data_IF_556067433205
#
_entry.id   IF_556067433205
#
_cell.length_a   1.000
_cell.length_b   1.000
_cell.length_c   1.000
_cell.angle_alpha   90.00
_cell.angle_beta   90.00
_cell.angle_gamma   90.00
#
_symmetry.space_group_name_H-M   'P 1'
#
loop_
_entity.id
_entity.type
_entity.pdbx_description
1 polymer ?
#
# COMPACT_ATOMS: atom_id res chain seq x y z
N UNK A 1 -44.50 -19.69 -33.96
CA UNK A 1 -43.22 -19.99 -32.82
C UNK A 1 -42.07 -18.84 -33.31
N UNK A 2 -42.05 -18.32 -32.44
CA UNK A 2 -41.07 -16.72 -32.19
C UNK A 2 -41.01 -16.33 -30.62
N UNK A 3 -40.68 -17.19 -29.72
CA UNK A 3 -40.08 -16.64 -28.34
C UNK A 3 -38.98 -18.11 -27.94
N UNK A 4 -37.59 -17.41 -28.21
CA UNK A 4 -36.29 -17.96 -27.81
C UNK A 4 -35.19 -17.52 -28.04
N UNK A 5 -35.43 -16.00 -28.14
CA UNK A 5 -34.15 -15.04 -28.55
C UNK A 5 -33.61 -13.43 -27.69
N UNK A 6 -35.14 -14.13 -26.88
CA UNK A 6 -35.62 -12.84 -25.79
C UNK A 6 -35.08 -13.02 -24.16
N UNK A 7 -34.61 -14.40 -23.71
CA UNK A 7 -34.11 -14.91 -22.95
C UNK A 7 -32.86 -15.10 -22.76
N UNK A 8 -32.45 -15.32 -23.83
CA UNK A 8 -30.77 -15.75 -23.87
C UNK A 8 -29.76 -14.66 -23.96
N UNK A 9 -30.67 -13.51 -24.80
CA UNK A 9 -30.17 -12.26 -24.21
C UNK A 9 -30.38 -11.52 -22.95
N UNK A 10 -31.18 -11.55 -22.29
CA UNK A 10 -31.28 -11.03 -21.07
C UNK A 10 -30.92 -11.97 -20.01
N UNK A 11 -30.39 -12.97 -20.51
CA UNK A 11 -29.07 -13.86 -19.30
C UNK A 11 -27.83 -13.25 -19.36
N UNK A 12 -27.62 -12.64 -20.89
CA UNK A 12 -26.39 -12.90 -20.66
C UNK A 12 -25.50 -11.79 -20.65
N UNK A 13 -26.85 -10.09 -20.43
CA UNK A 13 -27.35 -8.98 -20.06
C UNK A 13 -26.63 -8.64 -18.78
N UNK A 14 -27.15 -10.02 -17.84
CA UNK A 14 -27.29 -10.07 -16.45
C UNK A 14 -26.09 -10.73 -15.84
N UNK A 15 -25.56 -12.28 -16.58
CA UNK A 15 -24.07 -12.56 -15.84
C UNK A 15 -23.06 -11.44 -16.25
N UNK A 16 -23.39 -10.69 -16.85
CA UNK A 16 -22.08 -9.28 -17.27
C UNK A 16 -22.07 -8.76 -16.64
N UNK A 17 -23.19 -8.05 -16.14
CA UNK A 17 -23.56 -7.02 -14.88
C UNK A 17 -22.80 -7.45 -13.90
N UNK A 18 -23.09 -8.49 -13.33
CA UNK A 18 -22.64 -9.34 -11.89
C UNK A 18 -21.19 -8.91 -11.69
N UNK A 19 -20.57 -10.14 -13.27
CA UNK A 19 -19.32 -10.07 -13.05
C UNK A 19 -18.53 -8.96 -12.78
N UNK A 20 -19.10 -7.73 -13.34
CA UNK A 20 -18.74 -5.88 -13.52
C UNK A 20 -18.74 -5.55 -11.99
N UNK A 21 -20.07 -5.71 -11.17
CA UNK A 21 -19.76 -5.58 -9.81
C UNK A 21 -18.64 -5.86 -9.06
N UNK A 22 -18.54 -7.33 -9.59
CA UNK A 22 -17.83 -7.55 -8.63
C UNK A 22 -16.54 -7.34 -9.01
N UNK A 23 -16.11 -7.12 -10.37
CA UNK A 23 -15.04 -5.92 -10.64
C UNK A 23 -14.93 -4.45 -10.13
N UNK A 24 -15.61 -4.12 -9.89
CA UNK A 24 -15.86 -2.65 -8.68
C UNK A 24 -15.74 -2.66 -7.82
N UNK A 25 -15.91 -3.66 -7.19
CA UNK A 25 -15.44 -4.48 -5.55
C UNK A 25 -14.03 -4.76 -5.56
N UNK A 26 -13.45 -5.33 -6.37
CA UNK A 26 -12.30 -5.60 -6.19
C UNK A 26 -11.02 -4.77 -6.50
N UNK A 27 -11.73 -3.90 -7.46
CA UNK A 27 -11.00 -2.06 -7.98
C UNK A 27 -11.27 -1.60 -6.64
N UNK A 28 -11.98 -1.06 -5.59
CA UNK A 28 -12.03 -0.36 -4.71
C UNK A 28 -11.26 -0.88 -3.28
N UNK A 29 -11.73 -2.21 -3.55
CA UNK A 29 -11.04 -3.07 -1.91
C UNK A 29 -9.20 -3.12 -2.52
N UNK A 30 -8.99 -2.94 -3.96
CA UNK A 30 -7.62 -3.06 -3.98
C UNK A 30 -7.06 -1.71 -3.93
N UNK A 31 -7.66 -0.18 -4.17
CA UNK A 31 -7.34 0.65 -3.73
C UNK A 31 -7.10 0.75 -2.26
N UNK A 32 -8.25 0.81 -1.47
CA UNK A 32 -8.31 0.77 0.24
C UNK A 32 -7.18 -0.19 0.59
N UNK A 33 -6.57 -0.84 0.43
CA UNK A 33 -5.96 -2.33 0.62
C UNK A 33 -4.31 -1.19 -0.28
N UNK A 34 -4.64 -0.24 -1.17
CA UNK A 34 -3.12 0.64 -1.55
C UNK A 34 -2.48 1.14 -0.28
N UNK A 35 -4.06 2.27 0.08
CA UNK A 35 -3.92 3.36 0.64
C UNK A 35 -3.33 2.76 2.21
N UNK A 36 -3.94 1.34 3.03
CA UNK A 36 -3.72 1.42 4.17
C UNK A 36 -2.18 0.69 4.31
N UNK A 37 -1.52 0.29 2.95
CA UNK A 37 -0.24 0.07 2.96
C UNK A 37 0.76 1.22 2.76
N UNK A 38 0.10 2.38 2.04
CA UNK A 38 0.89 3.53 1.94
C UNK A 38 0.72 4.33 3.33
N UNK A 39 -0.55 4.06 4.15
CA UNK A 39 -0.06 4.66 5.64
C UNK A 39 0.63 4.16 6.45
N UNK A 40 0.57 2.65 6.27
CA UNK A 40 1.78 2.10 7.29
C UNK A 40 3.18 1.96 6.67
N UNK A 41 3.73 2.66 5.65
CA UNK A 41 4.53 2.86 4.93
C UNK A 41 5.39 4.27 5.66
N UNK A 42 4.52 5.49 5.69
CA UNK A 42 4.50 6.83 6.62
C UNK A 42 4.74 6.23 8.02
N UNK A 43 4.11 5.25 8.70
CA UNK A 43 3.97 5.37 10.04
C UNK A 43 5.86 4.46 10.17
N UNK A 44 6.05 4.13 9.22
CA UNK A 44 7.47 3.14 9.69
C UNK A 44 8.59 4.14 9.09
N UNK A 45 8.22 4.99 8.49
CA UNK A 45 9.30 6.15 8.27
C UNK A 45 9.39 7.00 9.13
N UNK A 46 7.96 7.51 9.96
CA UNK A 46 8.18 8.47 10.93
C UNK A 46 8.75 7.88 11.90
N UNK A 47 8.73 6.39 11.88
CA UNK A 47 8.94 5.37 13.31
C UNK A 47 10.82 5.37 13.30
N UNK A 48 11.17 5.48 11.60
CA UNK A 48 12.80 5.21 11.66
C UNK A 48 13.42 6.80 12.24
N UNK A 49 12.65 8.28 11.92
CA UNK A 49 13.27 9.35 11.80
C UNK A 49 13.14 9.32 13.57
N UNK A 50 11.92 9.11 14.18
CA UNK A 50 11.87 8.96 15.78
C UNK A 50 13.30 8.22 16.42
N UNK A 51 13.50 7.00 15.85
CA UNK A 51 14.60 6.20 15.79
C UNK A 51 15.80 7.29 16.24
N UNK A 52 16.15 7.82 15.11
CA UNK A 52 17.48 8.82 14.70
C UNK A 52 17.43 9.63 15.86
N UNK A 53 15.91 10.44 15.59
CA UNK A 53 16.15 12.21 16.90
C UNK A 53 16.55 11.28 18.37
N UNK A 54 16.06 10.34 18.61
CA UNK A 54 16.51 9.67 19.90
C UNK A 54 17.78 8.96 20.03
N UNK A 55 18.43 8.43 18.92
CA UNK A 55 19.81 8.52 18.88
C UNK A 55 20.95 9.86 19.06
N UNK A 56 19.83 10.61 18.32
CA UNK A 56 20.83 12.05 18.82
C UNK A 56 20.69 12.34 19.70
N UNK A 57 19.70 12.52 20.71
CA UNK A 57 19.34 12.90 21.96
C UNK A 57 20.43 12.36 23.09
N UNK A 58 19.97 10.65 22.82
CA UNK A 58 21.70 9.87 23.80
C UNK A 58 22.45 10.47 23.36
N UNK A 59 22.70 10.73 22.08
CA UNK A 59 24.29 11.08 22.28
C UNK A 59 24.61 12.64 22.91
N UNK A 60 23.68 13.17 23.00
CA UNK A 60 23.71 14.67 23.20
C UNK A 60 23.81 14.66 24.81
N UNK A 61 22.71 14.08 25.09
CA UNK A 61 22.42 14.10 27.22
C UNK A 61 24.10 13.12 27.46
N UNK A 62 24.07 12.49 26.46
CA UNK A 62 25.61 11.21 27.39
C UNK A 62 26.73 11.63 26.55
N UNK A 63 26.74 13.08 26.13
CA UNK A 63 28.17 13.53 25.42
C UNK A 63 29.48 13.32 26.04
N UNK A 64 29.47 13.65 27.56
CA UNK A 64 30.26 13.35 28.57
C UNK A 64 30.66 12.55 29.12
N UNK A 65 30.19 11.91 28.95
CA UNK A 65 29.99 9.71 29.33
C UNK A 65 30.06 8.41 28.72
N UNK A 66 29.64 8.55 27.06
CA UNK A 66 29.70 7.76 26.54
C UNK A 66 30.16 7.21 25.10
N UNK A 67 31.37 7.07 25.26
CA UNK A 67 32.43 6.96 24.18
C UNK A 67 32.98 5.21 24.56
N UNK A 68 33.91 4.99 23.20
CA UNK A 68 34.35 4.05 22.80
C UNK A 68 33.38 2.97 22.40
N UNK A 69 33.58 1.41 22.74
CA UNK A 69 33.36 0.44 21.82
C UNK A 69 31.49 0.05 21.96
N UNK A 70 30.73 0.66 23.10
CA UNK A 70 29.60 0.43 23.62
C UNK A 70 28.61 1.96 23.12
N UNK A 71 29.87 2.73 22.73
CA UNK A 71 28.78 4.21 21.58
C UNK A 71 28.72 3.28 20.20
N UNK A 72 29.95 3.20 19.67
CA UNK A 72 30.03 2.31 18.36
C UNK A 72 28.70 1.55 18.08
N UNK A 73 28.93 0.74 19.17
CA UNK A 73 27.82 -0.65 19.10
C UNK A 73 26.42 0.28 18.82
N UNK A 74 25.94 0.95 19.95
CA UNK A 74 24.90 1.40 19.74
C UNK A 74 24.63 2.27 18.65
N UNK A 75 25.43 2.96 18.30
CA UNK A 75 25.05 3.83 16.53
C UNK A 75 25.02 2.57 15.71
N UNK A 76 25.62 1.76 15.41
CA UNK A 76 25.56 0.49 14.73
C UNK A 76 24.13 -0.11 14.54
N UNK A 77 23.27 -0.18 15.80
CA UNK A 77 22.88 -1.28 15.80
C UNK A 77 21.00 0.10 15.49
N UNK A 78 21.15 1.05 16.08
CA UNK A 78 20.09 2.23 15.62
C UNK A 78 20.52 1.95 13.98
N UNK A 79 21.51 2.48 13.30
CA UNK A 79 21.42 2.59 11.71
C UNK A 79 21.15 1.29 10.59
N UNK A 80 21.38 0.39 11.41
CA UNK A 80 20.75 -1.26 10.82
C UNK A 80 19.15 -1.12 11.45
N UNK A 81 18.96 -0.84 12.55
CA UNK A 81 16.95 -0.60 12.63
C UNK A 81 16.34 0.22 11.38
N UNK A 82 16.88 1.81 11.68
CA UNK A 82 16.44 2.71 10.46
C UNK A 82 16.77 1.79 9.09
N UNK A 83 17.41 1.28 8.79
CA UNK A 83 17.72 0.91 7.09
C UNK A 83 16.47 0.01 6.83
N UNK A 84 16.46 -0.69 7.87
CA UNK A 84 14.95 -1.86 7.88
C UNK A 84 14.02 -1.54 8.03
N UNK A 85 13.40 -0.27 9.14
CA UNK A 85 12.15 0.18 8.67
C UNK A 85 12.13 1.01 7.23
N UNK A 86 13.36 1.58 7.02
CA UNK A 86 13.09 2.35 5.75
C UNK A 86 12.91 1.42 4.43
N UNK A 87 13.44 0.63 4.27
CA UNK A 87 13.56 -0.50 3.49
C UNK A 87 12.15 -1.25 3.11
N UNK A 88 11.43 -1.66 4.77
CA UNK A 88 10.10 -2.11 4.80
C UNK A 88 9.07 -1.28 4.33
N UNK A 89 9.43 0.20 4.22
CA UNK A 89 8.60 1.08 4.22
C UNK A 89 7.97 0.99 2.55
N UNK A 90 9.73 1.31 2.03
CA UNK A 90 9.61 1.10 0.50
C UNK A 90 9.04 -0.03 -0.24
N UNK A 91 9.33 -0.68 0.04
CA UNK A 91 8.33 -2.30 -0.30
C UNK A 91 6.94 -2.26 0.16
N UNK A 92 6.50 -1.99 1.57
CA UNK A 92 4.68 -1.70 1.32
C UNK A 92 4.37 -0.16 0.12
N UNK A 93 5.70 0.82 0.52
CA UNK A 93 4.69 2.07 -0.99
C UNK A 93 5.04 1.14 -2.38
N UNK A 94 6.16 0.42 -2.71
CA UNK A 94 5.78 -0.03 -4.18
C UNK A 94 4.51 -1.20 -4.33
N UNK A 95 3.88 -1.69 -3.12
CA UNK A 95 2.97 -2.79 -3.54
C UNK A 95 1.54 -1.82 -3.12
N UNK A 96 1.69 -0.38 -2.52
CA UNK A 96 0.55 0.20 -2.25
C UNK A 96 0.24 0.90 -3.59
N UNK A 97 1.78 1.28 -4.62
CA UNK A 97 1.68 1.54 -5.86
C UNK A 97 1.02 0.46 -7.26
N UNK A 98 1.41 -0.39 -6.66
CA UNK A 98 0.68 -1.85 -7.43
C UNK A 98 -0.48 -1.81 -7.47
N UNK A 99 -0.89 -1.51 -6.10
CA UNK A 99 -2.73 -2.14 -5.96
C UNK A 99 -3.34 -0.65 -6.58
N UNK A 100 -2.71 0.43 -6.72
CA UNK A 100 -3.88 1.91 -6.86
C UNK A 100 -3.65 1.36 -8.58
N UNK A 101 -2.55 1.18 -9.33
CA UNK A 101 -2.36 1.07 -10.62
C UNK A 101 -3.41 -0.04 -11.08
N UNK A 102 -3.41 -0.82 -10.50
CA UNK A 102 -4.85 -2.34 -10.30
C UNK A 102 -6.15 -1.79 -10.67
N UNK A 103 -6.48 -0.57 -9.34
CA UNK A 103 -7.62 0.25 -9.21
C UNK A 103 -8.41 0.90 -10.39
N UNK A 104 -7.33 1.75 -10.86
CA UNK A 104 -7.24 2.51 -11.61
C UNK A 104 -7.40 1.68 -13.15
N UNK A 105 -7.15 0.28 -13.82
CA UNK A 105 -6.75 -0.09 -14.33
C UNK A 105 -8.49 -1.05 -14.58
N UNK A 106 -8.83 -1.47 -13.56
CA UNK A 106 -10.11 -1.85 -13.19
C UNK A 106 -10.94 -0.97 -13.18
N UNK A 107 -11.12 0.53 -12.75
CA UNK A 107 -11.91 1.17 -13.50
C UNK A 107 -11.83 1.67 -15.03
N UNK A 108 -10.94 1.63 -15.53
CA UNK A 108 -10.63 2.14 -16.96
C UNK A 108 -11.06 1.34 -17.91
N UNK A 109 -11.33 0.24 -17.74
CA UNK A 109 -11.96 -1.52 -17.96
C UNK A 109 -13.46 -0.89 -17.76
N UNK A 110 -14.24 -0.71 -16.93
CA UNK A 110 -15.34 -0.10 -16.97
C UNK A 110 -15.73 1.11 -17.59
N UNK A 111 -15.26 1.89 -17.70
CA UNK A 111 -15.13 3.06 -18.52
C UNK A 111 -15.10 2.58 -20.09
N UNK A 112 -14.56 2.05 -19.92
CA UNK A 112 -14.47 1.10 -21.53
C UNK A 112 -15.34 0.71 -22.14
N UNK A 113 -16.19 -0.27 -21.41
CA UNK A 113 -17.05 -0.87 -21.51
C UNK A 113 -18.25 0.27 -21.66
N UNK A 114 -18.11 1.17 -21.43
CA UNK A 114 -19.09 2.41 -21.56
C UNK A 114 -20.44 2.30 -20.15
N UNK A 115 -19.55 1.62 -19.32
CA UNK A 115 -20.68 1.61 -18.61
C UNK A 115 -20.37 2.40 -17.27
N UNK A 116 -20.92 3.91 -17.39
CA UNK A 116 -20.36 5.19 -16.84
C UNK A 116 -20.66 4.96 -15.37
N UNK A 117 -19.51 5.38 -14.95
CA UNK A 117 -19.26 6.26 -13.30
C UNK A 117 -20.85 6.10 -12.59
#
# INVERSE_FOLDING_TARGET
MTQTTSSVLGGDVRDLADDLRDLGVHAAAAAAAGDALAELAGRLRLAAATVEAQAAAHRGLLAVDWTGAAATAFAGLVAVRVVQLERLAADLAGLAGTASRRAAAGDALRAAAGWAS
#
